data_IF_286764222468
#
_entry.id   IF_286764222468
#
_cell.length_a   1.000
_cell.length_b   1.000
_cell.length_c   1.000
_cell.angle_alpha   90.00
_cell.angle_beta   90.00
_cell.angle_gamma   90.00
#
_symmetry.space_group_name_H-M   'P 1'
#
loop_
_entity.id
_entity.type
_entity.pdbx_description
1 polymer ?
#
# COMPACT_ATOMS: atom_id res chain seq x y z
N UNK A 1 -8.76 -3.78 -9.77
CA UNK A 1 -8.87 -3.60 -8.31
C UNK A 1 -8.99 -2.44 -7.48
N UNK A 2 -9.47 -2.40 -6.35
CA UNK A 2 -9.59 -1.09 -5.67
C UNK A 2 -8.25 -1.12 -4.31
N UNK A 3 -7.74 -0.37 -4.45
CA UNK A 3 -6.37 -0.45 -3.28
C UNK A 3 -7.07 0.82 -2.46
N UNK A 4 -7.00 0.45 -1.12
CA UNK A 4 -7.94 1.82 -0.28
C UNK A 4 -6.30 1.65 0.71
N UNK A 5 -5.79 2.79 1.17
CA UNK A 5 -4.66 3.14 2.12
C UNK A 5 -5.27 4.01 3.33
N UNK A 6 -5.03 3.73 4.34
CA UNK A 6 -4.92 4.50 5.58
C UNK A 6 -4.19 4.72 6.47
N UNK A 7 -3.55 5.76 6.55
CA UNK A 7 -2.77 5.55 8.03
C UNK A 7 -3.40 5.84 9.42
N UNK A 8 -2.65 5.39 10.48
CA UNK A 8 -2.88 5.83 12.02
C UNK A 8 -1.56 6.76 11.97
N UNK A 9 -0.75 6.86 11.66
CA UNK A 9 0.80 7.50 11.55
C UNK A 9 1.16 8.01 10.34
N UNK A 10 1.39 9.48 10.65
CA UNK A 10 2.20 9.37 9.07
C UNK A 10 3.28 8.66 8.12
N UNK A 11 3.01 8.34 7.15
CA UNK A 11 3.58 7.39 6.77
C UNK A 11 3.97 7.44 5.17
N UNK A 12 5.23 7.36 4.58
CA UNK A 12 5.29 7.57 3.63
C UNK A 12 5.45 6.26 2.85
N UNK A 13 4.36 6.28 1.49
CA UNK A 13 4.35 5.50 0.64
C UNK A 13 4.25 5.70 -0.77
N UNK A 14 4.65 4.69 -1.92
CA UNK A 14 5.07 4.97 -2.98
C UNK A 14 3.93 3.68 -3.68
N UNK A 15 3.84 3.92 -4.79
CA UNK A 15 2.95 2.90 -5.83
C UNK A 15 3.63 2.76 -6.67
N UNK A 16 3.89 1.72 -7.24
CA UNK A 16 4.45 1.55 -8.81
C UNK A 16 3.82 0.33 -9.09
N UNK A 17 3.37 0.61 -10.92
CA UNK A 17 2.65 -0.40 -11.66
C UNK A 17 3.91 -1.13 -12.54
N UNK A 18 3.72 -2.44 -12.96
CA UNK A 18 5.08 -3.46 -13.48
C UNK A 18 5.52 -2.49 -14.92
N UNK A 19 5.32 -1.26 -15.25
CA UNK A 19 5.74 -0.31 -16.13
C UNK A 19 6.57 0.32 -15.86
N UNK A 20 6.76 0.99 -14.06
CA UNK A 20 7.74 1.30 -14.12
C UNK A 20 7.14 2.90 -13.14
N UNK A 21 5.75 2.86 -13.72
CA UNK A 21 5.15 4.44 -13.51
C UNK A 21 4.95 4.26 -12.25
N UNK A 22 5.14 5.32 -11.46
CA UNK A 22 4.50 5.61 -10.06
C UNK A 22 3.14 6.13 -10.05
N UNK A 23 2.27 5.87 -9.66
CA UNK A 23 0.68 5.83 -9.34
C UNK A 23 0.63 6.33 -7.95
N UNK A 24 1.24 6.73 -7.27
CA UNK A 24 1.36 7.44 -6.14
C UNK A 24 2.59 7.43 -5.39
N UNK A 25 3.38 9.00 -4.79
CA UNK A 25 4.36 8.95 -3.96
C UNK A 25 3.98 9.51 -3.13
N UNK A 26 3.72 9.78 -2.06
CA UNK A 26 3.88 11.00 -0.90
C UNK A 26 3.49 10.31 0.79
N UNK A 27 3.74 10.98 1.88
CA UNK A 27 3.26 11.06 2.65
C UNK A 27 1.74 10.67 3.05
N UNK A 28 1.23 9.78 3.61
CA UNK A 28 -0.08 9.73 3.80
C UNK A 28 -0.22 9.61 5.33
N UNK A 29 -1.13 10.50 5.91
CA UNK A 29 -1.46 10.93 7.19
C UNK A 29 -2.95 10.72 7.55
N UNK A 30 -3.10 10.59 8.89
CA UNK A 30 -4.21 10.05 9.57
C UNK A 30 -5.26 11.02 8.72
N UNK A 31 -6.77 10.53 8.78
CA UNK A 31 -7.80 11.08 8.08
C UNK A 31 -7.72 11.57 6.70
N UNK A 32 -7.02 11.35 6.11
CA UNK A 32 -7.07 11.51 4.67
C UNK A 32 -6.17 9.83 3.82
N UNK A 33 -7.46 8.97 3.75
CA UNK A 33 -7.40 7.95 3.00
C UNK A 33 -7.11 8.28 1.78
N UNK A 34 -6.33 7.26 0.98
CA UNK A 34 -6.29 7.29 -0.32
C UNK A 34 -6.73 6.04 -1.16
N UNK A 35 -7.39 6.19 -2.20
CA UNK A 35 -8.25 4.71 -2.74
C UNK A 35 -7.21 5.04 -4.10
N UNK A 36 -7.08 4.36 -4.80
CA UNK A 36 -6.48 4.10 -6.13
C UNK A 36 -7.05 2.71 -7.02
N UNK A 37 -6.89 2.93 -8.04
CA UNK A 37 -8.19 1.97 -9.20
C UNK A 37 -7.17 1.29 -10.05
N UNK A 38 -6.58 0.18 -9.94
CA UNK A 38 -5.64 0.08 -11.27
C UNK A 38 -5.93 -1.27 -11.55
N UNK A 39 -5.52 -1.71 -12.75
CA UNK A 39 -5.92 -2.62 -13.85
C UNK A 39 -4.62 -3.75 -13.86
N UNK A 40 -3.69 -3.00 -13.41
CA UNK A 40 -2.21 -4.56 -13.70
C UNK A 40 -1.55 -4.29 -12.13
N UNK A 41 -0.77 -5.38 -11.90
CA UNK A 41 -0.53 -5.36 -10.94
C UNK A 41 0.85 -4.61 -10.65
N UNK A 42 0.91 -4.10 -9.26
CA UNK A 42 1.06 -2.86 -8.89
C UNK A 42 1.89 -3.45 -7.19
N UNK A 43 3.27 -2.27 -7.40
CA UNK A 43 4.46 -3.07 -6.11
C UNK A 43 3.62 -1.92 -4.94
N UNK A 44 3.43 -1.75 -3.87
CA UNK A 44 3.25 -0.68 -2.77
C UNK A 44 4.37 -1.33 -1.85
N UNK A 45 5.42 0.63 -1.65
CA UNK A 45 6.36 -0.40 -0.50
C UNK A 45 5.88 1.27 0.26
N UNK A 46 5.93 0.57 1.35
CA UNK A 46 5.92 1.92 2.62
C UNK A 46 6.91 1.83 3.82
N UNK A 47 7.22 2.77 4.52
CA UNK A 47 8.05 3.06 5.36
C UNK A 47 7.94 3.33 6.42
N UNK A 48 6.76 2.81 7.25
CA UNK A 48 6.15 1.89 8.30
C UNK A 48 4.88 1.37 7.83
N UNK A 49 5.30 0.57 7.60
CA UNK A 49 4.04 -0.74 7.97
C UNK A 49 3.16 -1.11 8.82
N UNK A 50 3.98 -1.36 9.94
CA UNK A 50 2.23 -0.87 11.13
C UNK A 50 1.39 0.81 11.10
N UNK A 51 2.32 1.56 10.59
CA UNK A 51 1.57 2.98 10.91
C UNK A 51 0.39 2.60 9.14
N UNK A 52 0.23 1.70 8.70
CA UNK A 52 -0.72 2.04 7.51
C UNK A 52 -1.14 0.26 6.85
N UNK A 53 -3.10 0.74 7.21
CA UNK A 53 -3.98 -0.18 6.80
C UNK A 53 -4.04 -0.03 4.96
N UNK A 54 -4.29 -1.56 4.45
CA UNK A 54 -4.38 -1.90 2.96
C UNK A 54 -5.61 -2.31 3.37
N UNK A 55 -6.35 -2.28 2.53
CA UNK A 55 -7.83 -2.93 1.67
C UNK A 55 -7.49 -3.22 0.10
N UNK A 56 -7.66 -4.47 0.12
CA UNK A 56 -7.79 -5.09 -1.16
C UNK A 56 -9.30 -5.31 -1.92
N UNK A 57 -9.85 -4.44 -2.61
CA UNK A 57 -11.40 -4.65 -3.33
C UNK A 57 -12.45 -4.53 -1.69
N UNK A 58 -11.65 -3.76 -0.80
CA UNK A 58 -12.59 -3.56 0.18
C UNK A 58 -12.40 -4.43 1.52
N UNK A 59 -11.70 -5.03 1.56
CA UNK A 59 -11.15 -6.36 2.61
C UNK A 59 -9.42 -6.33 2.98
N UNK A 60 -9.56 -5.55 4.09
CA UNK A 60 -8.56 -5.39 5.26
C UNK A 60 -7.35 -6.78 5.32
N UNK A 61 -5.93 -6.19 4.38
CA UNK A 61 -5.47 -7.33 4.72
C UNK A 61 -4.70 -7.10 5.68
N UNK A 62 -4.86 -6.42 6.42
CA UNK A 62 -4.31 -5.68 8.03
C UNK A 62 -2.55 -5.26 7.59
N UNK A 63 -2.02 -4.92 8.53
CA UNK A 63 -0.37 -4.14 8.79
C UNK A 63 0.28 -5.23 7.87
N UNK A 64 1.40 -4.99 7.40
CA UNK A 64 1.95 -5.70 6.68
C UNK A 64 3.26 -6.14 6.99
N UNK A 65 3.33 -5.53 8.17
CA UNK A 65 4.40 -5.26 9.12
C UNK A 65 4.59 -4.52 10.46
N UNK A 66 5.68 -4.73 11.44
CA UNK A 66 5.61 -4.40 12.42
C UNK A 66 5.81 -2.62 12.22
N UNK A 67 5.23 -1.75 13.10
CA UNK A 67 5.63 0.29 13.23
C UNK A 67 7.30 0.37 13.09
N UNK A 68 7.54 1.39 12.18
CA UNK A 68 8.83 1.51 11.92
C UNK A 68 9.44 0.73 11.12
N UNK A 69 9.12 -0.48 10.35
CA UNK A 69 9.41 -1.31 9.32
C UNK A 69 9.24 -0.82 7.97
N UNK A 70 10.05 -0.76 6.67
CA UNK A 70 9.90 -0.89 5.07
C UNK A 70 9.66 -1.83 5.35
N UNK A 71 7.98 -1.78 4.41
CA UNK A 71 7.70 -3.13 3.70
C UNK A 71 7.28 -3.00 2.33
N UNK A 72 7.31 -3.75 1.79
CA UNK A 72 6.83 -3.87 0.15
C UNK A 72 5.22 -5.25 0.02
N UNK A 73 4.44 -4.50 -0.79
CA UNK A 73 3.03 -5.87 -0.88
C UNK A 73 3.02 -5.54 -2.43
N UNK A 74 3.02 -6.64 -3.13
CA UNK A 74 2.80 -7.13 -4.44
C UNK A 74 1.14 -6.76 -4.53
N UNK A 75 0.62 -6.43 -5.30
CA UNK A 75 -1.07 -6.43 -5.33
C UNK A 75 -0.99 -7.11 -7.29
N UNK A 76 -2.06 -8.03 -7.90
CA UNK A 76 -1.95 -9.03 -9.15
C UNK A 76 -3.41 -9.43 -8.99
N UNK A 77 -4.16 -9.19 -9.72
CA UNK A 77 -5.43 -9.95 -10.29
C UNK A 77 -6.19 -10.46 -9.41
N UNK A 78 -6.04 -9.28 -8.13
CA UNK A 78 -7.09 -9.22 -6.92
C UNK A 78 -6.67 -9.93 -5.53
N UNK A 79 -5.21 -10.71 -5.68
CA UNK A 79 -4.62 -11.04 -4.90
C UNK A 79 -3.25 -10.27 -4.14
N UNK A 80 -3.08 -10.46 -3.41
CA UNK A 80 -1.57 -10.06 -2.72
C UNK A 80 -0.70 -10.69 -2.15
N UNK A 81 0.84 -10.43 -2.32
CA UNK A 81 2.03 -11.21 -1.81
C UNK A 81 2.52 -10.37 -1.18
N UNK A 82 3.16 -10.76 -0.11
CA UNK A 82 4.38 -9.72 0.90
C UNK A 82 5.55 -10.27 0.00
N UNK A 83 6.46 -8.59 -0.15
CA UNK A 83 7.65 -8.79 -0.50
C UNK A 83 8.62 -9.09 0.48
N UNK A 84 9.86 -9.12 0.36
CA UNK A 84 10.96 -8.97 1.44
C UNK A 84 10.86 -7.14 1.71
N UNK A 85 11.59 -7.33 3.03
CA UNK A 85 11.65 -5.89 3.15
C UNK A 85 12.49 -4.99 2.86
#
# INVERSE_FOLDING_TARGET
>A
MRIELEASQPTWTSVTDADGNKLLVRLIVPGEPRTLEVDKSVILRTGNAGGLTIRLNGKSIGPIGPTGKVREVEFKDGAFKLGPA
#
